data_IF_684889672842
#
_entry.id   IF_684889672842
#
_cell.length_a   1.000
_cell.length_b   1.000
_cell.length_c   1.000
_cell.angle_alpha   90.00
_cell.angle_beta   90.00
_cell.angle_gamma   90.00
#
_symmetry.space_group_name_H-M   'P 1'
#
loop_
_entity.id
_entity.type
_entity.pdbx_description
1 polymer ?
#
# COMPACT_ATOMS: atom_id res chain seq x y z
N UNK A 1 17.05 -17.12 -66.80
CA UNK A 1 15.89 -16.77 -66.20
C UNK A 1 15.71 -16.10 -64.63
N UNK A 2 15.54 -14.49 -64.58
CA UNK A 2 16.28 -13.99 -62.90
C UNK A 2 14.59 -13.95 -62.57
N UNK A 3 15.17 -14.19 -60.83
CA UNK A 3 14.43 -14.14 -59.67
C UNK A 3 14.51 -12.63 -59.26
N UNK A 4 14.04 -11.83 -59.29
CA UNK A 4 13.95 -10.38 -58.71
C UNK A 4 13.38 -11.07 -56.85
N UNK A 5 14.18 -11.15 -55.95
CA UNK A 5 13.54 -11.14 -54.82
C UNK A 5 13.14 -9.32 -54.34
N UNK A 6 11.99 -9.55 -54.31
CA UNK A 6 11.37 -8.15 -53.44
C UNK A 6 11.69 -8.34 -52.18
N UNK A 7 12.11 -7.10 -52.06
CA UNK A 7 12.56 -6.95 -50.78
C UNK A 7 11.55 -5.46 -50.71
N UNK A 8 10.42 -6.49 -49.79
CA UNK A 8 9.61 -5.39 -48.93
C UNK A 8 9.77 -5.13 -47.81
N UNK A 9 10.71 -4.41 -47.33
CA UNK A 9 10.90 -3.43 -46.35
C UNK A 9 10.21 -2.77 -45.97
N UNK A 10 8.81 -3.41 -45.51
CA UNK A 10 7.49 -2.39 -44.35
C UNK A 10 8.13 -2.06 -43.41
N UNK A 11 8.86 -0.98 -43.36
CA UNK A 11 9.19 -0.09 -42.22
C UNK A 11 7.85 0.56 -41.63
N UNK A 12 7.44 -0.03 -41.14
CA UNK A 12 6.44 0.01 -40.14
C UNK A 12 6.45 1.04 -39.52
N UNK A 13 6.42 2.64 -39.96
CA UNK A 13 6.40 4.26 -39.47
C UNK A 13 5.18 4.30 -38.67
N UNK A 14 5.43 3.67 -36.78
CA UNK A 14 4.88 3.90 -35.87
C UNK A 14 5.00 5.08 -35.80
N UNK A 15 4.37 6.22 -35.90
CA UNK A 15 4.20 6.91 -35.24
C UNK A 15 4.39 7.44 -33.63
N UNK A 16 5.54 7.19 -32.99
CA UNK A 16 5.70 6.88 -31.90
C UNK A 16 5.84 7.96 -31.08
N UNK A 17 4.06 7.58 -30.18
CA UNK A 17 4.13 9.18 -29.22
C UNK A 17 4.85 9.50 -28.41
N UNK A 18 4.97 10.72 -27.98
CA UNK A 18 6.36 11.10 -26.88
C UNK A 18 5.90 11.85 -25.78
N UNK A 19 5.36 11.19 -24.92
CA UNK A 19 5.22 12.09 -23.76
C UNK A 19 6.35 13.12 -23.04
N UNK A 20 6.48 14.35 -22.45
CA UNK A 20 7.44 15.08 -21.48
C UNK A 20 7.09 14.63 -20.52
N UNK A 21 8.15 13.72 -19.64
CA UNK A 21 7.96 13.81 -18.25
C UNK A 21 9.39 14.96 -17.50
N UNK A 22 8.81 15.64 -16.42
CA UNK A 22 9.14 16.48 -15.88
C UNK A 22 9.31 15.92 -14.21
N UNK A 23 10.56 15.54 -14.10
CA UNK A 23 10.90 14.44 -13.04
C UNK A 23 11.96 15.56 -11.87
N UNK A 24 11.50 15.53 -10.73
CA UNK A 24 11.83 16.23 -9.20
C UNK A 24 13.44 15.60 -9.51
N UNK A 25 14.38 16.70 -8.86
CA UNK A 25 15.78 16.27 -8.31
C UNK A 25 16.43 16.90 -7.29
N UNK A 26 16.68 16.31 -6.20
CA UNK A 26 17.30 16.80 -4.98
C UNK A 26 18.43 15.38 -4.31
N UNK A 27 19.65 15.97 -4.38
CA UNK A 27 20.64 15.56 -3.44
C UNK A 27 20.46 15.81 -2.02
N UNK A 28 20.38 15.43 -1.28
CA UNK A 28 20.59 15.98 0.37
C UNK A 28 21.61 15.39 0.84
N UNK A 29 22.33 14.56 0.32
CA UNK A 29 23.82 14.05 0.85
C UNK A 29 25.11 15.27 0.18
N UNK A 30 24.85 15.31 -1.12
CA UNK A 30 25.31 16.66 -1.29
C UNK A 30 24.87 18.16 -1.59
N UNK A 31 24.28 17.94 -0.89
CA UNK A 31 23.50 19.25 -0.60
C UNK A 31 22.91 20.09 -1.77
N UNK A 32 22.89 19.44 -3.04
CA UNK A 32 22.44 19.76 -4.23
C UNK A 32 21.26 20.83 -4.16
N UNK A 33 20.80 21.71 -4.60
CA UNK A 33 19.43 22.69 -4.67
C UNK A 33 18.45 21.88 -5.42
N UNK A 34 17.57 21.68 -5.07
CA UNK A 34 16.00 21.18 -5.83
C UNK A 34 16.13 21.81 -7.18
N UNK A 35 15.73 20.84 -8.17
CA UNK A 35 15.76 21.23 -9.16
C UNK A 35 14.13 20.65 -9.91
N UNK A 36 13.80 20.74 -11.44
CA UNK A 36 13.66 19.53 -12.36
C UNK A 36 14.18 19.51 -13.26
N UNK A 37 14.21 17.98 -13.97
CA UNK A 37 15.06 17.52 -15.30
C UNK A 37 13.91 17.09 -15.94
N UNK A 38 13.77 17.58 -17.62
CA UNK A 38 13.37 17.51 -18.62
C UNK A 38 13.19 16.18 -19.26
N UNK A 39 12.61 15.40 -19.61
CA UNK A 39 12.79 13.92 -20.09
C UNK A 39 11.89 13.87 -21.43
N UNK A 40 12.09 13.52 -22.75
CA UNK A 40 10.95 13.03 -23.92
C UNK A 40 11.17 11.84 -23.78
N UNK A 41 9.95 11.13 -23.39
CA UNK A 41 10.07 9.55 -23.36
C UNK A 41 9.31 9.60 -24.43
N UNK A 42 9.14 7.66 -25.29
CA UNK A 42 8.26 7.24 -26.18
C UNK A 42 7.14 6.72 -24.98
N UNK A 43 6.18 6.15 -26.02
CA UNK A 43 4.96 5.66 -24.76
C UNK A 43 4.36 5.31 -25.94
N UNK A 44 3.25 3.69 -25.47
CA UNK A 44 1.94 3.58 -25.84
C UNK A 44 1.17 3.17 -25.63
N UNK A 45 -0.42 2.90 -25.58
CA UNK A 45 -1.49 3.04 -24.48
C UNK A 45 -1.15 2.10 -23.62
N UNK A 46 -0.65 1.07 -22.88
CA UNK A 46 -0.35 0.56 -21.77
C UNK A 46 0.77 0.98 -21.30
N UNK A 47 1.71 1.88 -21.85
CA UNK A 47 2.76 1.98 -20.87
C UNK A 47 2.52 3.29 -19.91
N UNK A 48 3.15 2.69 -18.33
CA UNK A 48 2.78 3.51 -17.25
C UNK A 48 3.61 4.41 -17.24
N UNK A 49 3.78 5.34 -15.88
CA UNK A 49 4.55 6.36 -15.64
C UNK A 49 6.12 5.51 -15.33
N UNK A 50 5.95 4.26 -14.30
CA UNK A 50 7.21 3.67 -14.29
C UNK A 50 7.83 3.26 -15.37
N UNK A 51 7.04 2.90 -16.13
CA UNK A 51 7.95 2.27 -17.31
C UNK A 51 8.59 3.36 -18.27
N UNK A 52 7.93 4.73 -17.97
CA UNK A 52 8.69 5.82 -19.04
C UNK A 52 9.77 6.34 -17.93
N UNK A 53 9.67 6.16 -16.32
CA UNK A 53 10.67 6.23 -15.52
C UNK A 53 11.84 5.54 -15.49
N UNK A 54 11.72 4.22 -16.04
CA UNK A 54 12.70 3.09 -15.98
C UNK A 54 13.12 3.24 -17.47
N UNK A 55 12.66 3.78 -18.60
CA UNK A 55 13.11 4.31 -19.78
C UNK A 55 14.28 5.22 -19.88
N UNK A 56 13.77 6.12 -19.22
CA UNK A 56 14.91 7.33 -18.62
C UNK A 56 15.64 6.94 -17.74
N UNK A 57 15.84 6.44 -17.14
CA UNK A 57 17.25 5.65 -15.92
C UNK A 57 17.93 4.42 -17.07
N UNK A 58 17.07 3.95 -17.68
CA UNK A 58 18.25 2.92 -18.39
C UNK A 58 18.46 3.73 -19.95
N UNK A 59 18.20 4.47 -20.47
CA UNK A 59 18.73 5.08 -21.65
C UNK A 59 19.21 6.56 -21.63
N UNK A 60 18.93 7.44 -20.44
CA UNK A 60 18.61 8.87 -20.91
C UNK A 60 20.02 9.44 -19.69
N UNK A 61 19.02 9.07 -18.57
CA UNK A 61 20.21 9.72 -17.48
C UNK A 61 20.02 8.32 -16.18
N UNK A 62 20.91 7.34 -16.49
CA UNK A 62 21.07 6.78 -15.24
C UNK A 62 21.20 6.86 -12.83
N UNK A 63 21.33 8.35 -13.52
CA UNK A 63 21.09 8.64 -11.94
C UNK A 63 20.01 8.90 -11.57
N UNK A 64 18.76 9.36 -12.30
CA UNK A 64 17.25 9.30 -11.31
C UNK A 64 17.57 8.06 -10.38
N UNK A 65 16.82 8.75 -9.25
CA UNK A 65 16.81 7.75 -8.17
C UNK A 65 15.24 7.37 -8.10
N UNK A 66 14.97 5.98 -8.18
CA UNK A 66 13.18 5.66 -8.01
C UNK A 66 13.19 4.30 -7.31
N UNK A 67 12.06 4.06 -6.67
CA UNK A 67 12.13 2.64 -5.60
C UNK A 67 10.80 1.83 -6.05
N UNK A 68 11.31 1.28 -6.74
CA UNK A 68 10.46 -0.02 -7.66
C UNK A 68 10.57 -1.26 -6.77
N UNK A 69 9.59 -2.18 -7.33
CA UNK A 69 9.63 -3.49 -6.79
C UNK A 69 8.42 -4.57 -7.78
N UNK A 70 7.30 -4.87 -7.46
CA UNK A 70 6.40 -5.95 -7.77
C UNK A 70 5.60 -5.64 -9.23
N UNK A 71 6.23 -3.83 -9.79
CA UNK A 71 5.39 -3.34 -11.05
C UNK A 71 3.77 -3.65 -11.40
N UNK A 72 3.18 -4.21 -10.25
CA UNK A 72 1.63 -4.53 -10.12
C UNK A 72 0.89 -4.25 -9.56
N UNK A 73 1.23 -3.09 -8.88
CA UNK A 73 0.30 -2.52 -7.80
C UNK A 73 0.13 -3.24 -6.46
N UNK A 74 0.96 -4.23 -6.27
CA UNK A 74 1.01 -4.97 -4.52
C UNK A 74 1.82 -4.76 -3.80
N UNK A 75 3.47 -3.88 -4.11
CA UNK A 75 4.29 -3.41 -2.92
C UNK A 75 4.48 -2.52 -2.38
N UNK A 76 3.66 -1.53 -3.10
CA UNK A 76 3.65 -0.02 -2.89
C UNK A 76 4.79 1.00 -3.25
N UNK A 77 5.58 0.03 -3.56
CA UNK A 77 7.23 0.67 -3.36
C UNK A 77 7.42 1.97 -4.59
N UNK A 78 6.29 1.78 -5.31
CA UNK A 78 6.90 2.92 -6.51
C UNK A 78 5.81 4.39 -6.11
N UNK A 79 5.04 4.59 -4.77
CA UNK A 79 4.34 5.60 -4.36
C UNK A 79 5.49 6.92 -5.19
N UNK A 80 4.38 8.32 -5.36
CA UNK A 80 5.00 9.41 -5.84
C UNK A 80 4.25 10.02 -6.13
N UNK A 81 4.31 11.41 -6.35
CA UNK A 81 2.91 12.49 -6.74
C UNK A 81 3.54 12.12 -8.26
N UNK A 82 2.20 12.07 -9.03
CA UNK A 82 1.66 12.21 -10.32
C UNK A 82 1.33 13.41 -10.59
N UNK A 83 1.28 14.70 -11.11
CA UNK A 83 1.04 15.77 -11.48
C UNK A 83 0.06 16.25 -9.73
N UNK A 84 1.03 16.65 -9.26
CA UNK A 84 0.63 16.55 -7.71
C UNK A 84 -0.49 15.77 -6.92
N UNK A 85 -0.63 14.31 -7.26
CA UNK A 85 -1.66 13.49 -6.95
C UNK A 85 -0.65 12.47 -6.33
N UNK A 86 -0.81 11.74 -5.28
CA UNK A 86 0.01 10.40 -4.81
C UNK A 86 -0.37 9.63 -5.41
N UNK A 87 0.33 8.91 -6.27
CA UNK A 87 0.02 7.58 -6.94
C UNK A 87 0.71 6.88 -7.30
N UNK A 88 0.73 5.62 -7.47
CA UNK A 88 1.65 4.13 -7.69
C UNK A 88 2.00 4.41 -9.02
N UNK A 89 3.20 4.74 -9.62
CA UNK A 89 3.74 4.86 -11.26
C UNK A 89 3.59 3.90 -11.51
N UNK A 90 3.66 2.75 -11.05
CA UNK A 90 3.28 1.44 -11.55
C UNK A 90 1.68 1.17 -12.29
N UNK A 91 1.05 1.80 -11.54
CA UNK A 91 -0.23 1.51 -11.51
C UNK A 91 -1.35 2.78 -12.83
N UNK A 92 -0.70 3.64 -13.08
CA UNK A 92 -0.78 4.94 -13.56
C UNK A 92 -0.33 4.81 -14.90
N UNK A 93 -0.98 4.96 -15.89
CA UNK A 93 -1.22 4.88 -17.67
C UNK A 93 -1.10 6.29 -17.73
N UNK A 94 -0.13 6.00 -18.84
CA UNK A 94 0.07 7.93 -19.16
C UNK A 94 -1.11 8.24 -20.09
N UNK A 95 -1.84 6.85 -20.99
CA UNK A 95 -2.87 7.56 -21.50
C UNK A 95 -4.11 8.28 -20.95
N UNK A 96 -3.65 7.73 -19.57
CA UNK A 96 -5.16 8.21 -18.71
C UNK A 96 -5.07 9.22 -18.31
N UNK A 97 -3.83 9.73 -18.15
CA UNK A 97 -3.59 11.41 -18.01
C UNK A 97 -4.36 12.59 -18.32
N UNK A 98 -3.99 12.60 -19.71
CA UNK A 98 -4.87 13.54 -20.82
C UNK A 98 -3.99 14.27 -21.02
N UNK A 99 -2.63 14.40 -20.85
CA UNK A 99 -1.75 15.73 -20.71
C UNK A 99 -0.30 15.32 -21.35
N UNK A 100 0.19 16.15 -22.10
CA UNK A 100 1.34 16.34 -22.85
C UNK A 100 2.67 16.13 -21.77
N UNK A 101 2.77 16.60 -20.41
CA UNK A 101 3.53 16.59 -19.59
C UNK A 101 3.22 16.21 -18.39
N UNK A 102 3.85 15.27 -17.94
CA UNK A 102 3.80 14.69 -16.11
C UNK A 102 4.63 14.71 -15.43
N UNK A 103 4.43 15.39 -14.17
CA UNK A 103 5.35 16.27 -13.29
C UNK A 103 5.44 14.66 -11.90
N UNK A 104 6.41 14.33 -11.88
CA UNK A 104 6.96 13.02 -11.23
C UNK A 104 7.56 13.96 -9.55
N UNK A 105 7.08 13.82 -8.59
CA UNK A 105 7.71 14.05 -7.06
C UNK A 105 7.95 13.56 -6.23
N UNK A 106 8.73 13.56 -5.36
CA UNK A 106 8.67 12.64 -4.29
C UNK A 106 7.29 12.83 -3.13
N UNK A 107 6.88 11.74 -2.92
CA UNK A 107 5.41 11.61 -1.80
C UNK A 107 6.02 13.07 -0.67
N UNK A 108 4.92 13.83 -0.46
CA UNK A 108 4.85 14.63 0.01
C UNK A 108 4.71 14.04 1.85
N UNK A 109 5.29 14.70 3.11
CA UNK A 109 4.82 14.74 4.56
C UNK A 109 6.73 13.66 4.54
N UNK A 110 6.86 13.41 3.70
CA UNK A 110 7.90 11.65 4.11
C UNK A 110 9.60 13.15 3.60
N UNK A 111 10.99 12.43 4.62
CA UNK A 111 11.92 13.24 4.02
C UNK A 111 12.31 12.66 3.08
N UNK A 112 13.12 13.62 2.03
CA UNK A 112 13.45 13.28 0.89
C UNK A 112 15.16 12.87 1.10
N UNK A 113 15.21 11.11 0.29
CA UNK A 113 16.33 11.07 0.50
C UNK A 113 17.33 11.45 -0.95
N UNK A 114 16.31 11.31 -1.95
CA UNK A 114 17.17 11.49 -3.26
C UNK A 114 16.27 11.74 -4.12
N UNK A 115 15.70 12.44 -5.13
CA UNK A 115 15.09 12.63 -6.11
C UNK A 115 13.46 11.99 -5.82
N UNK A 116 13.45 10.68 -6.26
CA UNK A 116 11.53 10.81 -6.09
C UNK A 116 11.83 9.70 -4.80
N UNK A 117 12.27 9.29 -3.87
CA UNK A 117 13.04 8.22 -3.10
C UNK A 117 12.59 9.07 -1.41
N UNK A 118 11.72 8.33 -0.82
CA UNK A 118 11.51 9.07 0.52
C UNK A 118 12.18 8.23 1.46
N UNK A 119 11.89 8.63 2.94
CA UNK A 119 12.48 7.94 4.13
C UNK A 119 10.62 7.76 4.56
N UNK A 120 10.96 6.28 4.95
CA UNK A 120 9.65 5.82 5.35
C UNK A 120 9.68 5.19 6.77
N UNK A 121 10.55 6.06 8.05
CA UNK A 121 11.19 5.46 8.93
C UNK A 121 9.92 6.09 10.08
N UNK A 122 9.86 7.49 10.05
CA UNK A 122 8.76 7.61 10.57
C UNK A 122 7.15 7.05 10.75
N UNK A 123 7.18 6.79 9.55
CA UNK A 123 5.73 6.06 9.09
C UNK A 123 5.14 4.69 9.52
N UNK A 124 6.42 4.36 9.52
CA UNK A 124 6.93 2.95 10.19
C UNK A 124 6.75 3.10 11.57
N UNK A 125 7.66 4.01 12.07
CA UNK A 125 7.34 3.79 13.62
C UNK A 125 5.95 4.21 13.90
N UNK A 126 4.98 5.05 13.34
CA UNK A 126 3.79 5.41 13.55
C UNK A 126 2.77 3.97 13.34
N UNK A 127 3.07 3.75 12.78
CA UNK A 127 2.32 2.09 12.49
C UNK A 127 2.82 1.23 13.57
N UNK A 128 3.94 0.92 14.10
CA UNK A 128 4.49 -0.18 15.25
C UNK A 128 3.98 0.28 15.99
N UNK A 129 3.81 1.65 16.24
CA UNK A 129 3.29 2.12 17.83
C UNK A 129 1.59 1.69 17.96
N UNK A 130 1.10 1.59 16.82
CA UNK A 130 -0.46 0.70 16.68
C UNK A 130 -0.47 -0.67 17.30
N UNK A 131 0.69 -1.54 17.53
CA UNK A 131 1.02 -2.56 17.67
C UNK A 131 0.17 -3.35 16.42
N UNK A 132 0.37 -3.80 15.46
CA UNK A 132 -0.21 -4.22 14.51
C UNK A 132 0.25 -5.85 14.13
N UNK A 133 -0.78 -6.19 15.06
CA UNK A 133 -0.61 -7.63 14.88
C UNK A 133 -1.74 -8.03 16.09
N UNK A 134 -2.20 -9.39 15.81
CA UNK A 134 -3.14 -9.92 16.95
C UNK A 134 -2.67 -10.37 18.22
N UNK A 135 -3.61 -9.56 19.56
CA UNK A 135 -3.25 -10.01 20.80
C UNK A 135 -3.92 -10.78 21.07
N UNK A 136 -3.46 -12.23 21.63
CA UNK A 136 -4.28 -13.28 22.11
C UNK A 136 -4.17 -13.63 23.73
N UNK A 137 -4.68 -14.48 24.40
CA UNK A 137 -4.54 -14.46 25.89
C UNK A 137 -3.50 -15.53 25.63
N UNK A 138 -3.93 -16.17 25.15
CA UNK A 138 -2.83 -17.66 25.25
C UNK A 138 -1.99 -17.41 24.09
N UNK A 139 -0.79 -17.85 24.43
CA UNK A 139 0.35 -18.16 23.98
C UNK A 139 0.45 -19.00 22.48
N UNK A 140 -0.13 -19.19 21.28
CA UNK A 140 -0.12 -18.98 20.34
C UNK A 140 0.85 -19.99 19.63
N UNK A 141 1.82 -19.61 19.82
CA UNK A 141 3.46 -19.69 19.70
C UNK A 141 3.52 -21.43 20.34
N UNK A 142 3.05 -21.66 21.50
CA UNK A 142 3.17 -22.60 22.61
C UNK A 142 2.48 -23.55 21.91
N UNK A 143 1.12 -23.40 21.67
CA UNK A 143 -0.04 -24.20 21.42
C UNK A 143 0.16 -24.88 19.82
N UNK A 144 1.26 -24.52 19.05
CA UNK A 144 1.45 -24.64 17.39
C UNK A 144 2.10 -26.03 17.62
N UNK A 145 2.17 -26.22 19.13
CA UNK A 145 3.57 -27.80 19.14
C UNK A 145 2.02 -29.17 19.41
N UNK A 146 0.91 -29.20 20.01
CA UNK A 146 0.02 -29.41 21.08
C UNK A 146 -1.24 -29.84 19.50
N UNK A 147 -1.16 -28.80 18.60
CA UNK A 147 -2.28 -29.16 17.62
C UNK A 147 -2.89 -28.41 16.72
N UNK A 148 -3.35 -28.25 15.92
CA UNK A 148 -3.78 -27.33 14.96
C UNK A 148 -4.99 -26.51 15.62
N UNK A 149 -5.23 -25.55 16.16
CA UNK A 149 -6.41 -24.68 16.39
C UNK A 149 -6.52 -23.62 15.10
N UNK A 150 -7.68 -23.73 15.19
CA UNK A 150 -8.11 -22.68 14.18
C UNK A 150 -9.34 -21.47 15.35
N UNK A 151 -9.91 -20.43 14.56
CA UNK A 151 -10.66 -19.34 15.06
C UNK A 151 -11.89 -19.53 13.75
N UNK A 152 -12.78 -19.89 14.25
CA UNK A 152 -14.15 -19.73 13.74
C UNK A 152 -14.52 -18.12 13.87
N UNK A 153 -14.71 -17.54 12.76
CA UNK A 153 -15.09 -16.07 12.14
C UNK A 153 -16.58 -16.53 11.25
N UNK A 154 -17.84 -15.58 12.38
CA UNK A 154 -18.73 -15.48 11.07
C UNK A 154 -18.51 -14.73 9.55
N UNK A 155 -18.69 -14.49 8.50
CA UNK A 155 -18.53 -13.68 7.27
C UNK A 155 -18.91 -12.23 7.65
N UNK A 156 -19.99 -11.95 8.35
CA UNK A 156 -20.20 -10.64 8.95
C UNK A 156 -19.49 -10.03 10.08
N UNK A 157 -18.76 -11.15 10.90
CA UNK A 157 -17.42 -10.32 11.41
C UNK A 157 -16.10 -9.68 10.56
N UNK A 158 -15.73 -10.97 9.69
CA UNK A 158 -14.79 -10.72 8.30
C UNK A 158 -14.94 -9.27 7.94
N UNK A 159 -16.47 -9.33 7.38
CA UNK A 159 -16.91 -7.92 6.71
C UNK A 159 -16.35 -6.86 7.35
N UNK A 160 -16.33 -6.34 8.71
CA UNK A 160 -16.10 -5.18 9.52
C UNK A 160 -14.93 -4.86 9.48
N UNK A 161 -13.90 -5.81 9.00
CA UNK A 161 -12.31 -5.04 9.02
C UNK A 161 -12.00 -5.47 7.84
N UNK A 162 -12.24 -6.73 6.68
CA UNK A 162 -11.85 -7.47 5.69
C UNK A 162 -11.33 -5.81 4.65
N UNK A 163 -11.67 -4.65 4.72
CA UNK A 163 -11.27 -3.58 3.71
C UNK A 163 -9.97 -3.32 4.08
N UNK A 164 -9.43 -2.95 5.64
CA UNK A 164 -8.98 -2.59 5.52
C UNK A 164 -7.56 -3.29 5.70
N UNK A 165 -7.91 -4.72 5.70
CA UNK A 165 -6.49 -5.58 5.76
C UNK A 165 -5.91 -5.48 4.07
N UNK A 166 -6.53 -5.34 3.16
CA UNK A 166 -5.58 -5.05 2.04
C UNK A 166 -4.74 -3.58 1.73
N UNK A 167 -4.77 -3.20 3.38
CA UNK A 167 -3.32 -2.00 2.80
C UNK A 167 -2.48 -2.54 2.93
N UNK A 168 -1.56 -2.43 1.78
CA UNK A 168 -0.44 -2.42 1.42
C UNK A 168 1.12 -1.49 1.89
N UNK A 169 0.33 -0.83 3.31
CA UNK A 169 0.89 0.59 3.60
C UNK A 169 2.03 1.24 2.58
N UNK A 170 1.72 1.46 1.14
CA UNK A 170 2.30 2.48 0.09
C UNK A 170 2.67 3.65 0.80
N UNK A 171 1.84 4.51 1.45
CA UNK A 171 2.13 5.84 2.31
C UNK A 171 1.24 6.64 1.59
N UNK A 172 0.41 6.97 0.56
CA UNK A 172 -0.04 7.49 -0.34
C UNK A 172 -1.16 8.12 0.33
N UNK A 173 -1.98 7.78 1.41
CA UNK A 173 -2.63 8.50 2.44
C UNK A 173 -1.78 9.26 3.43
N UNK A 174 -0.94 8.90 3.67
CA UNK A 174 -0.12 9.68 4.80
C UNK A 174 0.31 10.86 3.77
N UNK A 175 1.24 10.50 2.57
CA UNK A 175 1.17 12.19 1.71
C UNK A 175 0.18 12.83 1.50
N UNK A 176 -1.49 12.43 1.30
CA UNK A 176 -2.48 12.99 1.31
C UNK A 176 -2.70 13.79 2.37
N UNK A 177 -2.25 13.57 3.52
CA UNK A 177 -2.72 13.98 4.63
C UNK A 177 -2.44 15.44 5.08
N UNK A 178 -3.74 16.55 5.06
CA UNK A 178 -2.90 17.49 5.48
C UNK A 178 -2.65 17.63 6.90
N UNK A 179 -3.28 16.78 7.85
CA UNK A 179 -3.19 17.31 8.89
C UNK A 179 -1.75 16.72 9.37
N UNK A 180 -1.21 15.28 8.82
CA UNK A 180 0.14 15.05 8.82
C UNK A 180 1.72 16.01 8.36
N UNK A 181 1.06 16.90 7.49
CA UNK A 181 1.94 18.15 7.51
C UNK A 181 2.26 18.97 7.94
N UNK A 182 1.14 19.03 9.16
CA UNK A 182 0.86 19.84 10.19
C UNK A 182 1.53 19.86 11.53
N UNK A 183 1.28 18.67 11.71
CA UNK A 183 1.22 18.08 13.23
C UNK A 183 2.05 16.52 12.92
N UNK A 184 3.36 16.56 13.18
CA UNK A 184 4.68 15.31 13.06
C UNK A 184 4.10 14.34 14.07
N UNK A 185 3.61 14.55 14.19
CA UNK A 185 3.35 13.01 15.75
C UNK A 185 2.18 13.03 15.60
N UNK A 186 1.34 13.56 14.94
CA UNK A 186 0.02 12.72 14.38
C UNK A 186 0.32 11.15 13.90
N UNK A 187 -0.01 9.81 13.98
CA UNK A 187 0.25 8.34 13.61
C UNK A 187 -0.32 8.60 11.93
N UNK A 188 -1.10 9.08 11.37
CA UNK A 188 -1.32 9.34 10.39
C UNK A 188 -2.51 8.38 9.53
N UNK A 189 -2.97 8.46 8.19
CA UNK A 189 -4.47 7.72 8.66
C UNK A 189 -4.14 5.84 8.03
N UNK A 190 -2.94 5.82 7.87
CA UNK A 190 -2.66 4.51 7.14
C UNK A 190 -2.59 3.57 9.25
N UNK A 191 -2.29 3.86 10.06
CA UNK A 191 -1.43 3.87 11.27
C UNK A 191 -3.26 3.56 11.50
N UNK A 192 -3.61 4.97 11.78
CA UNK A 192 -5.09 4.56 12.60
C UNK A 192 -6.25 3.91 11.91
N UNK A 193 -6.61 3.75 10.35
CA UNK A 193 -6.75 2.66 9.74
C UNK A 193 -6.67 0.81 10.48
N UNK A 194 -5.05 0.52 10.52
CA UNK A 194 -5.36 -0.52 10.96
C UNK A 194 -5.32 -0.86 12.37
N UNK A 195 -5.42 0.17 13.21
CA UNK A 195 -5.76 0.05 14.89
C UNK A 195 -7.04 -0.51 14.66
N UNK A 196 -8.10 0.30 13.96
CA UNK A 196 -9.68 -0.35 13.71
C UNK A 196 -9.57 -2.03 12.93
N UNK A 197 -8.72 -2.08 12.28
CA UNK A 197 -8.76 -3.63 11.66
C UNK A 197 -8.24 -4.46 12.72
N UNK A 198 -7.43 -4.32 13.45
CA UNK A 198 -7.29 -5.13 14.68
C UNK A 198 -8.62 -4.97 15.89
N UNK A 199 -8.99 -3.59 16.38
CA UNK A 199 -10.02 -3.53 17.21
C UNK A 199 -11.60 -4.10 17.07
N UNK A 200 -11.35 -4.26 15.08
CA UNK A 200 -12.83 -5.10 14.61
C UNK A 200 -12.92 -6.30 14.74
N UNK A 201 -11.21 -7.19 14.41
CA UNK A 201 -10.86 -8.38 14.75
C UNK A 201 -11.37 -9.34 15.91
N UNK A 202 -12.28 -10.05 15.86
CA UNK A 202 -12.70 -11.41 16.45
C UNK A 202 -12.03 -11.77 17.59
N UNK A 203 -10.87 -12.10 16.42
CA UNK A 203 -9.60 -12.65 17.25
C UNK A 203 -8.41 -12.05 18.17
N UNK A 204 -8.52 -10.87 18.53
CA UNK A 204 -7.95 -10.04 19.23
C UNK A 204 -8.85 -9.89 19.94
N UNK A 205 -7.85 -9.98 21.47
CA UNK A 205 -8.45 -9.80 22.99
C UNK A 205 -7.46 -9.01 24.04
N UNK A 206 -7.16 -7.68 22.53
CA UNK A 206 -6.18 -6.79 23.06
C UNK A 206 -7.63 -5.68 24.07
N UNK A 207 -7.23 -5.56 25.10
CA UNK A 207 -7.88 -4.60 25.49
C UNK A 207 -7.36 -2.93 25.94
N UNK A 208 -6.45 -2.45 25.11
CA UNK A 208 -5.92 -1.36 24.82
C UNK A 208 -5.83 -0.44 23.88
N UNK A 209 -6.79 -1.23 22.92
CA UNK A 209 -6.35 -0.59 21.81
C UNK A 209 -7.32 1.00 21.50
N UNK A 210 -7.63 1.11 22.28
CA UNK A 210 -9.09 2.24 21.94
C UNK A 210 -7.30 3.64 22.70
N UNK A 211 -7.48 3.20 24.26
CA UNK A 211 -6.15 3.35 24.59
C UNK A 211 -5.07 4.29 24.15
N UNK A 212 -4.51 3.56 22.92
CA UNK A 212 -3.09 3.76 22.48
C UNK A 212 -3.46 5.18 21.44
N UNK A 213 -4.69 4.98 20.77
CA UNK A 213 -5.28 6.30 20.41
C UNK A 213 -6.19 7.73 20.77
N UNK A 214 -6.47 7.27 22.02
CA UNK A 214 -6.89 8.18 22.73
C UNK A 214 -5.92 9.61 23.37
N UNK A 215 -5.18 9.85 22.23
CA UNK A 215 -4.56 11.27 22.45
C UNK A 215 -4.82 12.77 21.88
N UNK A 216 -4.57 13.71 22.01
CA UNK A 216 -4.51 15.07 21.83
C UNK A 216 -3.74 14.85 20.01
N UNK A 217 -2.79 14.18 20.05
CA UNK A 217 -2.52 13.68 18.56
C UNK A 217 -2.66 12.80 17.66
N UNK A 218 -3.46 11.68 18.34
CA UNK A 218 -4.17 10.62 18.28
C UNK A 218 -5.64 11.20 17.68
N UNK A 219 -6.17 10.60 17.89
CA UNK A 219 -7.77 9.88 16.66
C UNK A 219 -8.33 11.14 16.90
N UNK A 220 -7.98 12.25 17.90
CA UNK A 220 -8.89 13.21 17.84
C UNK A 220 -8.24 14.63 16.78
N UNK A 221 -7.06 14.34 16.74
CA UNK A 221 -6.68 14.87 15.32
C UNK A 221 -7.00 15.09 14.04
N UNK A 222 -7.05 14.31 13.70
CA UNK A 222 -7.81 14.27 12.02
C UNK A 222 -9.54 14.98 11.91
N UNK A 223 -9.34 16.12 11.03
CA UNK A 223 -9.72 17.10 10.44
C UNK A 223 -10.88 16.61 9.41
N UNK A 224 -11.18 14.96 9.23
CA UNK A 224 -11.68 14.56 8.08
C UNK A 224 -11.55 14.73 6.93
N UNK A 225 -10.54 15.09 6.11
CA UNK A 225 -10.36 16.11 5.00
C UNK A 225 -11.01 15.02 4.26
N UNK A 226 -10.90 13.44 3.96
CA UNK A 226 -11.18 12.38 3.32
C UNK A 226 -9.97 12.24 1.94
N UNK A 227 -9.47 13.26 2.16
CA UNK A 227 -8.05 12.70 1.08
C UNK A 227 -7.49 11.55 1.18
N UNK A 228 -7.17 10.85 2.46
CA UNK A 228 -6.52 10.04 2.46
C UNK A 228 -7.42 8.46 1.44
N UNK A 229 -8.65 8.49 1.62
CA UNK A 229 -9.58 7.66 1.12
C UNK A 229 -9.67 7.35 -0.59
N UNK A 230 -9.76 8.66 -1.00
CA UNK A 230 -9.78 9.01 -2.47
C UNK A 230 -7.86 8.73 -2.91
N UNK A 231 -7.12 9.08 -2.31
CA UNK A 231 -5.89 8.15 -2.63
C UNK A 231 -5.58 6.71 -2.77
N UNK A 232 -6.41 6.08 -1.98
CA UNK A 232 -5.95 4.68 -1.83
C UNK A 232 -6.35 4.00 -2.67
N UNK A 233 -4.94 3.43 -3.52
CA UNK A 233 -5.18 2.31 -4.95
C UNK A 233 -5.75 1.01 -4.70
N UNK A 234 -5.74 0.50 -3.55
CA UNK A 234 -6.35 -0.52 -2.80
C UNK A 234 -8.34 -0.67 -2.20
N UNK A 235 -8.67 0.93 -2.41
CA UNK A 235 -9.82 0.88 -2.07
C UNK A 235 -10.22 0.94 -0.19
N UNK A 236 -9.41 1.27 -0.21
CA UNK A 236 -9.20 0.84 2.04
C UNK A 236 -9.89 2.62 2.09
N UNK A 237 -10.97 2.78 2.71
CA UNK A 237 -10.94 3.65 3.42
C UNK A 237 -10.63 3.84 5.00
N UNK A 238 -9.01 4.85 5.26
CA UNK A 238 -8.58 5.18 6.09
C UNK A 238 -9.62 5.99 6.89
N UNK A 239 -10.60 7.31 6.43
CA UNK A 239 -11.03 8.46 7.19
C UNK A 239 -12.32 7.47 8.09
N UNK A 240 -12.91 5.95 6.99
CA UNK A 240 -13.83 5.57 7.98
C UNK A 240 -13.80 4.60 9.34
N UNK A 241 -12.00 4.18 9.08
CA UNK A 241 -11.73 3.37 9.94
C UNK A 241 -11.94 4.86 11.07
N UNK A 242 -11.12 5.55 11.02
CA UNK A 242 -11.20 6.80 12.04
C UNK A 242 -12.15 6.72 12.89
N UNK A 243 -13.08 7.09 11.86
CA UNK A 243 -14.99 7.55 12.65
C UNK A 243 -15.26 6.48 13.04
N UNK A 244 -15.22 4.74 12.72
CA UNK A 244 -15.38 3.90 13.24
C UNK A 244 -15.05 4.18 14.65
N UNK A 245 -13.53 4.03 14.93
CA UNK A 245 -13.07 3.81 16.18
C UNK A 245 -13.36 5.20 17.01
N UNK A 246 -13.95 6.18 16.79
CA UNK A 246 -14.34 7.69 17.01
C UNK A 246 -15.16 7.61 17.78
N UNK A 247 -16.61 6.86 16.82
CA UNK A 247 -17.96 6.07 17.11
C UNK A 247 -17.64 5.40 18.36
N UNK A 248 -16.94 4.15 18.43
CA UNK A 248 -16.44 3.56 19.69
C UNK A 248 -16.22 4.45 21.27
N UNK A 249 -15.43 5.21 21.05
CA UNK A 249 -15.23 6.00 21.84
C UNK A 249 -16.25 6.73 22.11
N UNK A 250 -16.68 7.53 21.72
CA UNK A 250 -17.99 8.19 22.25
C UNK A 250 -18.99 7.10 22.68
N UNK A 251 -18.71 6.32 22.46
CA UNK A 251 -20.27 5.42 23.09
C UNK A 251 -21.23 5.52 21.83
N UNK A 252 -21.25 6.12 20.93
CA UNK A 252 -22.36 6.27 20.00
C UNK A 252 -22.36 4.71 19.54
N UNK A 253 -21.28 3.79 19.21
CA UNK A 253 -22.06 2.29 18.85
C UNK A 253 -20.63 1.35 19.83
N UNK A 254 -21.74 0.09 19.81
CA UNK A 254 -21.25 -0.63 21.15
C UNK A 254 -20.50 -1.72 20.61
N UNK A 255 -19.39 -2.36 21.20
CA UNK A 255 -18.66 -3.16 20.89
C UNK A 255 -18.89 -4.53 20.92
N UNK A 256 -19.80 -4.62 20.03
CA UNK A 256 -20.72 -5.83 19.78
C UNK A 256 -19.80 -6.98 19.51
N UNK A 257 -18.44 -6.99 19.80
CA UNK A 257 -17.41 -8.11 19.57
C UNK A 257 -17.60 -9.05 20.47
N UNK A 258 -18.17 -10.07 19.83
CA UNK A 258 -18.40 -11.49 20.52
C UNK A 258 -16.80 -12.64 19.92
N UNK A 259 -16.01 -12.48 20.99
CA UNK A 259 -14.70 -13.22 21.39
C UNK A 259 -15.13 -14.50 20.12
N UNK A 260 -13.82 -14.35 18.88
CA UNK A 260 -13.95 -16.02 18.25
C UNK A 260 -14.43 -16.72 18.82
N UNK A 261 -14.75 -18.12 18.27
CA UNK A 261 -14.83 -19.21 19.27
C UNK A 261 -13.37 -20.30 18.95
N UNK A 262 -12.76 -20.73 19.69
CA UNK A 262 -11.53 -21.14 19.38
C UNK A 262 -12.63 -23.27 18.76
N UNK A 263 -11.82 -23.81 17.70
CA UNK A 263 -12.00 -24.87 17.56
C UNK A 263 -10.56 -25.88 17.74
N UNK A 264 -10.69 -26.54 18.58
CA UNK A 264 -10.05 -27.87 18.16
C UNK A 264 -10.17 -28.47 16.68
N UNK A 265 -9.04 -28.49 16.26
CA UNK A 265 -9.24 -29.48 14.70
C UNK A 265 -8.71 -30.61 15.59
N UNK A 266 -9.56 -31.63 15.51
CA UNK A 266 -8.97 -33.31 15.66
C UNK A 266 -8.49 -33.91 14.71
N UNK A 267 -6.97 -34.01 14.53
CA UNK A 267 -6.23 -34.41 13.81
C UNK A 267 -6.50 -36.18 13.69
N UNK A 268 -7.77 -36.61 13.90
CA UNK A 268 -7.88 -37.69 13.90
C UNK A 268 -8.26 -38.15 12.70
N UNK A 269 -7.77 -37.85 11.30
CA UNK A 269 -8.17 -38.50 10.45
C UNK A 269 -7.32 -39.91 10.48
N UNK A 270 -8.05 -41.20 10.41
CA UNK A 270 -7.62 -42.40 10.45
C UNK A 270 -6.65 -42.42 9.47
N UNK A 271 -5.36 -43.14 9.66
CA UNK A 271 -4.88 -44.17 9.11
C UNK A 271 -5.69 -44.90 8.64
N UNK A 272 -6.49 -45.57 7.87
CA UNK A 272 -6.81 -46.70 7.68
C UNK A 272 -5.76 -47.50 6.83
N UNK A 273 -5.17 -48.31 7.33
CA UNK A 273 -4.20 -49.19 6.78
C UNK A 273 -4.65 -49.89 5.82
N UNK A 274 -4.72 -49.18 4.13
CA UNK A 274 -5.33 -50.33 3.44
C UNK A 274 -4.33 -51.14 3.01
N UNK A 275 -4.40 -52.66 3.57
CA UNK A 275 -3.44 -53.57 3.13
C UNK A 275 -4.15 -54.04 1.83
N UNK A 276 -3.36 -54.05 1.14
CA UNK A 276 -3.91 -54.33 -1.01
C UNK A 276 -3.22 -55.97 -0.26
N UNK A 277 -4.14 -56.63 -0.12
CA UNK A 277 -4.02 -58.56 -0.37
C UNK A 277 -3.62 -58.48 -1.89
N UNK A 278 -2.23 -59.07 -1.58
CA UNK A 278 -1.86 -59.48 -3.31
C UNK A 278 -2.27 -61.36 -3.15
N UNK A 279 -3.25 -61.28 -3.71
CA UNK A 279 -3.48 -62.98 -3.82
C UNK A 279 -5.06 -62.98 -5.19
N UNK A 280 -4.72 -62.88 -6.46
CA UNK A 280 -5.04 -63.84 -7.49
C UNK A 280 -5.05 -63.63 -8.64
#
# INVERSE_FOLDING_TARGET
MSNTADNNNNDNNINEQRITLKVYRENRSQKTGSHYDTFKVPYRKWTTVLDALLYVKSYIDSSVAIRYSCRMASCGSCGMKINGIPKLACYTKISELETSTIECEPLSNFPIIRDLVTDFSRFFTHHKDMQPYLQAKDNLETDTKKGTFSFYQSPEDVDKYLQFSYCIKCGLCYSACPTVGTDMKFPGPQSLAQQYRYFADTRDESKNRLDIVDDRHGIWRCHFAGSCSKVCPKGVDPALGIQLLRSYMLGISKNDKVPAKRIETNNNANTEDGTIDSNS
#
